data_IF_255490590661
#
_entry.id   IF_255490590661
#
_cell.length_a   1.000
_cell.length_b   1.000
_cell.length_c   1.000
_cell.angle_alpha   90.00
_cell.angle_beta   90.00
_cell.angle_gamma   90.00
#
_symmetry.space_group_name_H-M   'P 1'
#
loop_
_entity.id
_entity.type
_entity.pdbx_description
1 polymer ?
#
# COMPACT_ATOMS: atom_id res chain seq x y z
N UNK A 1 0.36 -12.24 37.90
CA UNK A 1 1.41 -11.64 37.25
C UNK A 1 2.73 -12.69 37.01
N UNK A 2 1.94 -12.48 35.76
CA UNK A 2 3.37 -13.82 34.82
C UNK A 2 4.77 -12.85 35.13
N UNK A 3 5.75 -14.54 35.36
CA UNK A 3 7.35 -13.51 34.99
C UNK A 3 7.74 -13.37 33.86
N UNK A 4 7.77 -12.13 33.50
CA UNK A 4 7.99 -11.88 32.17
C UNK A 4 8.76 -10.73 32.03
N UNK A 5 10.27 -10.74 31.96
CA UNK A 5 11.16 -9.81 31.54
C UNK A 5 10.71 -8.46 30.34
N UNK A 6 11.93 -8.07 30.28
CA UNK A 6 11.67 -6.73 29.57
C UNK A 6 12.33 -7.56 27.79
N UNK A 7 12.96 -7.77 27.95
CA UNK A 7 13.28 -9.10 26.85
C UNK A 7 12.30 -9.93 26.29
N UNK A 8 11.95 -10.96 27.22
CA UNK A 8 10.81 -11.81 26.77
C UNK A 8 9.30 -11.29 26.61
N UNK A 9 9.16 -9.37 26.80
CA UNK A 9 7.72 -9.21 26.68
C UNK A 9 8.03 -8.50 24.61
N UNK A 10 9.43 -8.20 24.53
CA UNK A 10 9.11 -8.08 23.10
C UNK A 10 9.51 -9.32 22.21
N UNK A 11 8.75 -11.03 22.39
CA UNK A 11 8.78 -11.56 21.70
C UNK A 11 7.65 -11.57 20.89
N UNK A 12 6.86 -11.10 21.08
CA UNK A 12 5.99 -11.06 19.93
C UNK A 12 6.05 -9.69 18.99
N UNK A 13 6.65 -9.12 19.28
CA UNK A 13 7.24 -7.43 18.61
C UNK A 13 8.21 -8.14 17.33
N UNK A 14 9.03 -9.18 18.20
CA UNK A 14 10.64 -9.32 17.47
C UNK A 14 10.15 -11.12 16.65
N UNK A 15 9.16 -11.53 16.63
CA UNK A 15 8.54 -12.50 15.69
C UNK A 15 8.08 -11.87 14.81
N UNK A 16 7.07 -10.88 14.53
CA UNK A 16 6.40 -10.05 13.57
C UNK A 16 7.44 -8.85 12.80
N UNK A 17 8.53 -7.93 13.21
CA UNK A 17 9.27 -7.55 12.61
C UNK A 17 10.11 -8.78 11.59
N UNK A 18 10.87 -9.89 12.33
CA UNK A 18 11.38 -10.81 11.16
C UNK A 18 10.64 -11.11 10.36
N UNK A 19 9.62 -11.75 10.38
CA UNK A 19 8.37 -11.74 9.46
C UNK A 19 8.22 -10.75 8.61
N UNK A 20 8.03 -9.46 9.29
CA UNK A 20 7.43 -8.04 7.95
C UNK A 20 9.14 -7.89 7.66
N UNK A 21 10.29 -8.05 7.87
CA UNK A 21 11.42 -7.81 7.22
C UNK A 21 11.42 -9.02 6.20
N UNK A 22 11.67 -10.31 6.11
CA UNK A 22 11.30 -11.42 5.20
C UNK A 22 10.15 -11.19 4.02
N UNK A 23 9.65 -10.67 4.48
CA UNK A 23 8.33 -10.61 3.69
C UNK A 23 7.97 -9.22 2.94
N UNK A 24 9.35 -8.52 3.16
CA UNK A 24 9.66 -7.06 2.53
C UNK A 24 8.45 -5.81 2.86
N UNK A 25 7.94 -5.89 3.77
CA UNK A 25 6.55 -5.14 4.62
C UNK A 25 7.43 -3.91 5.10
N UNK A 26 8.82 -3.16 5.37
CA UNK A 26 9.41 -2.31 6.03
C UNK A 26 9.14 -0.85 4.61
N UNK A 27 9.26 0.02 5.64
CA UNK A 27 9.48 1.07 4.45
C UNK A 27 10.84 1.67 4.00
N UNK A 28 10.64 2.41 3.07
CA UNK A 28 11.96 2.66 2.59
C UNK A 28 13.02 3.19 3.66
N UNK A 29 11.98 4.36 4.93
CA UNK A 29 13.42 5.16 5.85
C UNK A 29 13.57 3.94 6.39
N UNK A 30 12.72 2.90 7.09
CA UNK A 30 13.69 1.47 7.82
C UNK A 30 14.87 0.85 6.98
N UNK A 31 14.20 0.64 5.89
CA UNK A 31 15.00 -0.28 5.14
C UNK A 31 16.66 0.51 4.96
N UNK A 32 16.45 1.75 4.69
CA UNK A 32 17.53 2.65 4.60
C UNK A 32 18.41 2.75 6.56
N UNK A 33 17.61 3.23 6.79
CA UNK A 33 18.48 3.03 8.59
C UNK A 33 19.02 2.05 8.97
N UNK A 34 18.04 0.97 8.55
CA UNK A 34 18.32 -0.38 9.04
C UNK A 34 18.82 -1.63 8.52
N UNK A 35 19.67 -0.84 7.17
CA UNK A 35 20.09 -1.61 6.03
C UNK A 35 20.59 -3.25 6.38
N UNK A 36 21.76 -3.04 7.22
CA UNK A 36 23.06 -4.51 7.61
C UNK A 36 21.93 -5.23 8.46
N UNK A 37 20.86 -4.98 9.61
CA UNK A 37 20.24 -5.89 9.76
C UNK A 37 19.14 -6.21 9.22
N UNK A 38 18.48 -5.76 8.61
CA UNK A 38 17.48 -6.04 7.13
C UNK A 38 17.93 -6.97 6.32
N UNK A 39 19.06 -7.11 6.06
CA UNK A 39 19.77 -7.98 4.94
C UNK A 39 20.39 -9.31 5.80
N UNK A 40 21.32 -8.73 7.03
CA UNK A 40 21.24 -10.07 7.98
C UNK A 40 19.87 -10.82 8.57
N UNK A 41 18.75 -10.11 8.78
CA UNK A 41 17.41 -11.04 8.65
C UNK A 41 17.15 -11.89 8.00
N UNK A 42 17.12 -11.44 6.46
CA UNK A 42 17.10 -12.00 5.36
C UNK A 42 18.15 -12.67 4.75
N UNK A 43 19.09 -13.05 5.12
CA UNK A 43 19.75 -13.97 5.06
C UNK A 43 19.93 -14.89 6.29
N UNK A 44 19.26 -15.17 6.94
CA UNK A 44 19.33 -15.89 8.46
C UNK A 44 20.27 -15.83 9.15
N UNK A 45 21.03 -14.67 9.31
CA UNK A 45 21.68 -14.74 10.12
C UNK A 45 21.84 -13.06 11.26
N UNK A 46 20.72 -12.81 11.33
CA UNK A 46 20.17 -11.54 11.77
C UNK A 46 20.89 -11.30 13.19
N UNK A 47 20.41 -10.51 13.96
CA UNK A 47 20.95 -10.82 15.71
C UNK A 47 19.97 -10.90 16.10
N UNK A 48 19.65 -11.26 17.68
CA UNK A 48 18.32 -11.03 18.16
C UNK A 48 17.36 -10.02 18.37
N UNK A 49 16.35 -10.08 17.43
CA UNK A 49 15.88 -8.75 17.40
C UNK A 49 15.05 -8.19 18.23
N UNK A 50 14.70 -9.22 19.59
CA UNK A 50 13.99 -8.55 20.66
C UNK A 50 15.03 -7.51 21.42
N UNK A 51 16.50 -7.87 21.42
CA UNK A 51 17.59 -6.68 21.59
C UNK A 51 18.01 -5.30 20.29
N UNK A 52 17.69 -5.43 19.52
CA UNK A 52 17.40 -4.59 18.22
C UNK A 52 16.33 -3.99 18.98
N UNK A 53 15.03 -4.24 18.91
CA UNK A 53 13.51 -3.54 19.57
C UNK A 53 14.00 -2.71 20.56
N UNK A 54 14.69 -3.56 21.69
CA UNK A 54 14.65 -2.51 22.82
C UNK A 54 15.79 -1.44 22.71
N UNK A 55 16.97 -1.70 22.30
CA UNK A 55 17.95 -1.06 21.77
C UNK A 55 18.01 0.21 20.75
N UNK A 56 16.91 -0.27 19.96
CA UNK A 56 16.99 0.64 18.55
C UNK A 56 15.57 1.42 18.33
N UNK A 57 14.55 0.56 19.19
CA UNK A 57 13.17 1.05 18.39
C UNK A 57 12.84 1.09 20.12
N UNK A 58 12.80 1.62 20.95
CA UNK A 58 12.67 2.12 22.32
C UNK A 58 11.91 1.06 22.85
N UNK A 59 11.63 -0.34 22.78
CA UNK A 59 10.75 -1.52 22.93
C UNK A 59 9.36 -1.41 22.58
N UNK A 60 9.75 -0.56 21.22
CA UNK A 60 8.14 0.22 20.60
C UNK A 60 8.30 -0.83 18.97
N UNK A 61 6.99 -0.89 18.55
CA UNK A 61 6.13 -1.44 17.20
C UNK A 61 5.31 -0.25 17.09
N UNK A 62 6.42 0.67 15.63
CA UNK A 62 5.26 1.53 15.09
C UNK A 62 4.81 1.49 13.81
N UNK A 63 3.87 2.25 13.76
CA UNK A 63 2.94 1.69 11.42
C UNK A 63 4.16 2.47 10.75
N UNK A 64 4.89 3.11 11.25
CA UNK A 64 5.74 4.03 10.13
C UNK A 64 7.35 3.07 9.39
N UNK A 65 7.91 2.23 10.77
CA UNK A 65 8.56 1.02 10.32
C UNK A 65 8.21 0.46 9.37
N UNK A 66 6.64 0.07 8.41
CA UNK A 66 6.56 -0.74 7.22
C UNK A 66 5.55 -0.37 6.55
N UNK A 67 6.04 -0.90 4.93
CA UNK A 67 5.29 0.19 4.23
C UNK A 67 3.56 0.14 4.42
N UNK A 68 3.23 0.49 2.74
CA UNK A 68 1.09 0.64 3.29
C UNK A 68 0.41 -0.57 3.57
N UNK A 69 0.70 -1.64 3.34
CA UNK A 69 0.48 -3.00 3.31
C UNK A 69 0.94 -3.73 4.75
N UNK A 70 2.12 -3.50 5.00
CA UNK A 70 2.52 -4.17 6.59
C UNK A 70 2.31 -3.49 7.85
N UNK A 71 2.08 -1.87 7.37
CA UNK A 71 1.54 -0.84 8.73
C UNK A 71 -0.34 -1.01 8.45
N UNK A 72 -1.22 -1.50 7.52
CA UNK A 72 -2.38 -1.43 6.84
C UNK A 72 -2.78 -3.30 8.35
N UNK A 73 -2.23 -4.30 7.99
CA UNK A 73 -2.38 -5.17 8.47
C UNK A 73 -1.66 -5.62 9.70
N UNK A 74 -0.53 -4.62 10.48
CA UNK A 74 -0.35 -4.44 11.47
C UNK A 74 -1.40 -3.94 12.58
N UNK A 75 -1.88 -2.99 11.59
CA UNK A 75 -3.51 -2.48 12.38
C UNK A 75 -4.47 -3.28 12.44
N UNK A 76 -4.76 -4.19 11.49
CA UNK A 76 -6.02 -5.00 11.27
C UNK A 76 -5.80 -6.23 11.98
N UNK A 77 -4.06 -6.65 12.56
CA UNK A 77 -4.60 -7.46 13.36
C UNK A 77 -4.54 -7.75 14.79
N UNK A 78 -3.43 -6.18 14.77
CA UNK A 78 -3.51 -5.95 16.27
C UNK A 78 -4.80 -5.40 16.92
N UNK A 79 -5.63 -4.71 16.51
CA UNK A 79 -7.28 -4.26 16.57
C UNK A 79 -8.16 -5.36 16.70
N UNK A 80 -8.96 -5.13 17.94
CA UNK A 80 -10.30 -5.94 18.17
C UNK A 80 -10.97 -5.25 17.78
N UNK A 81 -11.43 -5.37 16.45
CA UNK A 81 -12.93 -5.07 15.96
C UNK A 81 -14.06 -6.37 15.28
N UNK A 82 -15.08 -5.62 15.00
CA UNK A 82 -16.31 -6.62 14.75
C UNK A 82 -16.08 -7.57 13.34
N UNK A 83 -15.55 -6.47 12.50
CA UNK A 83 -14.98 -6.85 11.06
C UNK A 83 -13.96 -7.94 11.19
N UNK A 84 -13.28 -8.03 12.83
CA UNK A 84 -12.01 -8.80 12.49
C UNK A 84 -11.71 -10.02 13.53
N UNK A 85 -11.78 -11.12 12.87
CA UNK A 85 -12.46 -12.10 14.30
C UNK A 85 -10.88 -13.17 14.82
N UNK A 86 -9.70 -12.41 13.78
CA UNK A 86 -8.25 -12.81 14.18
C UNK A 86 -7.68 -11.53 15.00
N UNK A 87 -6.74 -12.09 16.12
CA UNK A 87 -6.09 -10.79 17.02
C UNK A 87 -4.58 -11.87 17.27
N UNK A 88 -3.63 -11.07 16.90
CA UNK A 88 -2.44 -11.39 17.12
C UNK A 88 -1.93 -12.39 18.15
N UNK A 89 -2.28 -11.15 19.17
CA UNK A 89 -2.34 -11.71 20.87
C UNK A 89 -3.08 -12.83 21.08
N UNK A 90 -4.40 -13.20 20.40
CA UNK A 90 -5.00 -14.48 20.87
C UNK A 90 -4.50 -15.62 19.65
N UNK A 91 -4.12 -15.31 18.73
CA UNK A 91 -3.63 -16.55 18.12
C UNK A 91 -2.03 -16.97 18.80
N UNK A 92 -1.27 -16.00 19.45
CA UNK A 92 -0.06 -16.37 19.87
C UNK A 92 -0.38 -17.18 21.38
N UNK A 93 -1.53 -16.36 22.06
CA UNK A 93 -2.21 -17.07 23.24
C UNK A 93 -1.95 -18.93 22.87
N UNK A 94 -2.88 -19.19 21.96
CA UNK A 94 -3.47 -20.11 21.07
C UNK A 94 -2.50 -21.13 21.12
N UNK A 95 -1.56 -20.41 20.85
CA UNK A 95 0.05 -21.61 20.26
C UNK A 95 0.19 -21.83 21.80
N UNK A 96 0.65 -20.97 22.62
CA UNK A 96 1.01 -21.03 24.05
C UNK A 96 -0.23 -21.99 24.88
N UNK A 97 -1.10 -22.61 24.54
CA UNK A 97 -2.58 -22.89 25.40
C UNK A 97 -2.34 -24.30 24.93
N UNK A 98 -2.16 -24.26 23.62
CA UNK A 98 -1.72 -25.60 23.20
C UNK A 98 -0.74 -26.82 23.49
N UNK A 99 0.12 -25.84 24.27
CA UNK A 99 1.47 -26.58 24.55
C UNK A 99 1.51 -27.04 25.80
N UNK A 100 0.74 -25.85 27.07
CA UNK A 100 0.26 -25.76 27.89
C UNK A 100 -1.04 -26.50 28.84
N UNK A 101 -1.19 -27.78 28.12
CA UNK A 101 -2.59 -28.13 28.44
C UNK A 101 -3.13 -28.31 29.55
N UNK A 102 -2.36 -28.71 30.56
CA UNK A 102 -2.09 -29.47 31.90
C UNK A 102 -2.12 -28.29 32.83
N UNK A 103 -1.68 -27.31 32.77
CA UNK A 103 -1.48 -26.02 33.20
C UNK A 103 -2.39 -25.11 34.07
N UNK A 104 -2.75 -24.97 35.09
CA UNK A 104 -4.03 -24.61 36.11
C UNK A 104 -3.51 -22.78 35.69
N UNK A 105 -4.60 -21.55 35.31
CA UNK A 105 -4.47 -20.41 35.22
C UNK A 105 -4.93 -20.10 36.60
N UNK A 106 -4.53 -19.37 37.16
CA UNK A 106 -4.78 -18.75 38.86
C UNK A 106 -6.19 -17.38 38.35
N UNK A 107 -6.37 -16.92 36.64
CA UNK A 107 -7.26 -16.51 36.78
C UNK A 107 -7.52 -16.16 35.20
N UNK A 108 -8.80 -16.23 34.59
CA UNK A 108 -8.96 -15.22 33.10
C UNK A 108 -8.28 -14.19 32.77
N UNK A 109 -7.66 -13.79 33.16
CA UNK A 109 -6.93 -12.45 33.10
C UNK A 109 -5.60 -13.05 32.86
N UNK A 110 -4.85 -13.99 33.83
CA UNK A 110 -3.63 -14.72 33.43
C UNK A 110 -3.38 -15.51 32.33
N UNK A 111 -4.83 -16.38 31.67
CA UNK A 111 -5.18 -17.06 30.84
C UNK A 111 -4.81 -15.80 29.71
N UNK A 112 -5.83 -15.00 29.42
CA UNK A 112 -5.42 -14.08 27.82
C UNK A 112 -4.06 -13.45 27.92
N UNK A 113 -3.16 -13.86 29.38
CA UNK A 113 -2.21 -12.69 28.76
C UNK A 113 -1.04 -13.82 28.28
N UNK A 114 -1.15 -15.18 28.24
CA UNK A 114 -0.11 -16.39 28.27
C UNK A 114 0.18 -16.43 27.04
N UNK A 115 -0.09 -15.38 26.12
CA UNK A 115 0.66 -15.22 24.91
C UNK A 115 2.18 -14.15 25.48
N UNK A 116 2.42 -13.92 26.50
CA UNK A 116 3.64 -13.32 26.78
C UNK A 116 4.63 -14.46 27.31
N UNK A 117 4.14 -15.80 27.46
CA UNK A 117 5.37 -16.82 27.73
C UNK A 117 5.21 -18.09 26.38
N UNK A 118 5.10 -17.32 25.22
CA UNK A 118 5.81 -17.81 23.91
C UNK A 118 6.89 -17.33 24.15
N UNK A 119 7.96 -18.22 24.06
CA UNK A 119 9.50 -18.54 24.06
C UNK A 119 9.81 -18.09 22.70
N UNK A 120 10.87 -17.15 22.84
CA UNK A 120 11.26 -16.86 21.27
C UNK A 120 12.74 -17.84 20.93
N UNK A 121 11.78 -18.75 20.25
CA UNK A 121 12.88 -19.94 19.91
C UNK A 121 12.83 -20.20 18.03
N UNK A 122 13.44 -21.04 17.48
CA UNK A 122 13.60 -21.00 16.19
C UNK A 122 12.14 -21.33 15.26
N UNK A 123 11.28 -22.76 16.36
CA UNK A 123 10.24 -23.59 16.24
C UNK A 123 9.11 -22.63 16.37
N UNK A 124 9.92 -21.03 17.71
CA UNK A 124 8.08 -20.99 17.25
C UNK A 124 7.74 -20.07 16.57
N UNK A 125 9.27 -19.15 15.92
CA UNK A 125 9.72 -18.69 14.86
C UNK A 125 8.94 -18.76 13.73
N UNK A 126 9.17 -20.01 13.53
CA UNK A 126 8.55 -20.96 11.97
C UNK A 126 6.79 -21.29 12.56
N UNK A 127 6.38 -21.60 13.38
CA UNK A 127 5.19 -21.43 13.82
C UNK A 127 3.99 -19.65 13.40
N UNK A 128 4.78 -19.23 14.19
CA UNK A 128 4.39 -17.61 13.95
C UNK A 128 5.06 -17.37 12.59
N UNK A 129 5.52 -17.49 11.97
CA UNK A 129 5.58 -16.96 10.42
C UNK A 129 4.29 -17.45 9.74
N UNK A 130 4.30 -18.93 9.87
CA UNK A 130 3.04 -19.27 9.13
C UNK A 130 1.87 -18.86 9.57
N UNK A 131 1.87 -18.70 10.79
CA UNK A 131 0.43 -18.06 10.95
C UNK A 131 0.38 -16.59 10.43
N UNK A 132 1.53 -15.62 10.43
CA UNK A 132 1.01 -14.32 9.90
C UNK A 132 1.21 -14.48 8.43
N UNK A 133 1.63 -15.33 7.90
CA UNK A 133 1.53 -15.41 6.27
C UNK A 133 0.05 -15.63 5.70
N UNK A 134 -0.53 -16.97 6.93
CA UNK A 134 -2.12 -17.15 6.75
C UNK A 134 -3.02 -16.17 6.91
N UNK A 135 -2.50 -15.01 8.20
CA UNK A 135 -3.09 -14.04 8.21
C UNK A 135 -2.98 -13.02 7.13
N UNK A 136 -1.78 -12.56 6.49
CA UNK A 136 -1.99 -11.90 5.38
C UNK A 136 -2.60 -12.09 4.54
N UNK A 137 -2.43 -13.33 4.18
CA UNK A 137 -3.17 -13.71 2.70
C UNK A 137 -4.92 -13.03 3.16
N UNK A 138 -5.15 -13.51 4.18
CA UNK A 138 -6.60 -13.10 4.58
C UNK A 138 -6.88 -12.19 4.33
N UNK A 139 -5.90 -10.99 5.33
CA UNK A 139 -5.81 -9.43 4.96
C UNK A 139 -6.12 -8.95 3.89
N UNK A 140 -5.31 -9.60 3.04
CA UNK A 140 -4.88 -8.74 1.38
C UNK A 140 -6.33 -9.16 0.67
N UNK A 141 -7.11 -10.46 1.08
CA UNK A 141 -8.53 -10.83 0.25
C UNK A 141 -9.53 -9.86 0.99
N UNK A 142 -9.52 -9.36 2.30
CA UNK A 142 -10.83 -8.75 2.70
C UNK A 142 -10.14 -7.27 2.80
N UNK A 143 -9.29 -6.54 2.75
CA UNK A 143 -9.00 -5.22 2.75
C UNK A 143 -8.48 -4.71 1.27
N UNK A 144 -7.40 -5.52 0.65
CA UNK A 144 -6.66 -5.19 -0.82
C UNK A 144 -7.39 -5.94 -2.13
N UNK A 145 -8.39 -6.52 -1.74
CA UNK A 145 -9.63 -7.20 -3.47
C UNK A 145 -9.28 -6.01 -4.13
N UNK A 146 -9.92 -4.82 -3.68
CA UNK A 146 -9.50 -3.64 -5.09
C UNK A 146 -8.51 -2.41 -4.73
N UNK A 147 -7.33 -3.06 -4.09
CA UNK A 147 -6.34 -1.96 -4.17
C UNK A 147 -6.16 -0.98 -4.57
N UNK A 148 -6.04 0.27 -5.01
CA UNK A 148 -5.92 0.97 -6.46
C UNK A 148 -4.64 0.60 -6.89
N UNK A 149 -3.71 0.70 -6.11
CA UNK A 149 -2.00 0.47 -6.65
C UNK A 149 -1.92 -0.81 -7.45
N UNK A 150 -2.72 -2.35 -6.84
CA UNK A 150 -2.45 -3.37 -7.27
C UNK A 150 -3.41 -3.70 -8.76
N UNK A 151 -4.54 -2.95 -8.69
CA UNK A 151 -4.99 -2.62 -9.73
C UNK A 151 -4.37 -2.00 -10.90
N UNK A 152 -3.89 -1.27 -11.21
CA UNK A 152 -2.99 -0.22 -11.77
C UNK A 152 -1.71 -1.55 -12.26
N UNK A 153 -1.33 -2.01 -10.99
CA UNK A 153 -0.24 -2.73 -11.34
C UNK A 153 -0.74 -4.24 -12.21
N UNK A 154 -2.34 -4.66 -12.18
CA UNK A 154 -3.02 -5.66 -12.91
C UNK A 154 -2.90 -4.70 -14.23
N UNK A 155 -3.35 -3.45 -14.91
CA UNK A 155 -3.62 -3.13 -15.85
C UNK A 155 -2.56 -3.10 -16.31
N UNK A 156 -1.49 -2.67 -15.67
CA UNK A 156 -0.39 -2.70 -16.59
C UNK A 156 0.50 -4.10 -17.17
N UNK A 157 0.19 -5.23 -16.50
CA UNK A 157 0.69 -6.16 -16.32
C UNK A 157 0.70 -7.16 -18.16
N UNK A 158 1.98 -7.45 -18.03
CA UNK A 158 2.29 -7.88 -19.26
C UNK A 158 2.39 -6.93 -21.13
N UNK A 159 2.27 -5.66 -20.10
CA UNK A 159 2.55 -4.54 -21.46
C UNK A 159 4.35 -4.11 -20.81
N UNK A 160 4.46 -3.42 -22.23
CA UNK A 160 6.03 -3.41 -22.25
C UNK A 160 6.20 -1.86 -21.26
N UNK A 161 7.08 -2.11 -20.69
CA UNK A 161 8.03 -0.96 -20.23
C UNK A 161 7.91 0.53 -20.87
N UNK A 162 7.69 1.09 -21.52
CA UNK A 162 8.15 2.46 -22.07
C UNK A 162 7.97 3.44 -21.36
N UNK A 163 9.72 3.47 -21.19
CA UNK A 163 9.99 5.45 -20.79
C UNK A 163 9.55 6.23 -21.66
N UNK A 164 8.33 7.06 -21.69
CA UNK A 164 8.34 8.26 -22.63
C UNK A 164 9.70 9.20 -22.65
N UNK A 165 9.74 9.66 -23.96
CA UNK A 165 10.55 10.95 -24.25
C UNK A 165 9.93 11.93 -23.34
N UNK A 166 9.96 12.24 -22.02
CA UNK A 166 9.35 13.06 -21.23
C UNK A 166 10.08 13.48 -20.12
N UNK A 167 11.08 14.42 -19.47
CA UNK A 167 11.64 15.05 -19.05
C UNK A 167 10.74 15.68 -17.64
N UNK A 168 9.12 15.96 -17.74
CA UNK A 168 8.71 16.35 -17.15
C UNK A 168 8.40 15.63 -15.63
N UNK A 169 7.19 16.43 -15.07
CA UNK A 169 7.32 15.88 -13.51
C UNK A 169 6.20 14.42 -14.00
N UNK A 170 5.94 13.82 -12.97
CA UNK A 170 5.97 12.44 -12.90
C UNK A 170 4.23 12.25 -12.82
N UNK A 171 3.98 12.65 -11.98
CA UNK A 171 2.59 12.63 -11.26
C UNK A 171 1.67 13.27 -12.27
N UNK A 172 0.70 12.52 -12.48
CA UNK A 172 -0.28 12.91 -13.20
C UNK A 172 -1.79 12.70 -12.44
N UNK A 173 -2.91 13.40 -13.13
CA UNK A 173 -4.44 12.91 -12.95
C UNK A 173 -4.94 12.01 -13.81
N UNK A 174 -5.60 10.58 -13.36
CA UNK A 174 -6.46 10.26 -14.10
C UNK A 174 -7.67 8.57 -13.29
N UNK A 175 -8.45 8.69 -14.53
CA UNK A 175 -9.81 7.96 -13.91
C UNK A 175 -9.28 6.65 -13.57
N UNK A 176 -9.90 5.87 -12.38
CA UNK A 176 -9.98 4.59 -11.94
C UNK A 176 -10.19 4.24 -13.11
N UNK A 177 -10.88 4.28 -14.17
CA UNK A 177 -11.36 3.49 -15.72
C UNK A 177 -10.12 3.29 -16.27
N UNK A 178 -9.16 4.45 -16.08
CA UNK A 178 -8.30 4.71 -17.51
C UNK A 178 -6.63 3.44 -16.08
N UNK A 179 -6.61 4.17 -14.87
CA UNK A 179 -5.75 3.89 -14.16
C UNK A 179 -5.73 2.13 -13.54
N UNK A 180 -6.81 1.99 -12.77
CA UNK A 180 -7.46 0.83 -12.71
C UNK A 180 -8.01 -0.06 -13.19
N UNK A 181 -8.85 0.09 -14.44
CA UNK A 181 -9.46 -0.77 -14.90
C UNK A 181 -8.72 -1.06 -16.46
N UNK A 182 -7.63 -0.52 -16.69
CA UNK A 182 -6.59 -0.53 -18.05
C UNK A 182 -7.35 -0.38 -19.36
N UNK A 183 -8.64 0.60 -19.22
CA UNK A 183 -9.50 1.25 -19.93
C UNK A 183 -8.54 1.86 -20.78
N UNK A 184 -8.69 2.28 -22.25
CA UNK A 184 -7.59 3.51 -23.13
C UNK A 184 -8.27 4.87 -22.69
N UNK A 185 -7.55 5.68 -22.74
CA UNK A 185 -7.31 6.84 -22.77
C UNK A 185 -8.39 7.55 -24.27
N UNK A 186 -9.38 7.53 -23.58
CA UNK A 186 -10.20 8.96 -24.94
C UNK A 186 -10.08 10.19 -24.71
N UNK A 187 -9.85 10.58 -24.01
CA UNK A 187 -9.58 12.45 -23.28
C UNK A 187 -8.29 12.78 -22.58
N UNK A 188 -7.44 13.42 -22.98
CA UNK A 188 -6.09 14.00 -22.04
C UNK A 188 -6.25 15.53 -21.94
N UNK A 189 -6.44 16.38 -21.07
CA UNK A 189 -6.42 17.74 -20.72
C UNK A 189 -5.34 17.99 -19.91
N UNK A 190 -4.43 18.66 -20.41
CA UNK A 190 -3.09 19.32 -19.68
C UNK A 190 -3.56 21.04 -19.19
N UNK A 191 -4.24 20.63 -17.65
CA UNK A 191 -4.41 21.61 -17.42
C UNK A 191 -3.27 22.58 -16.85
N UNK A 192 -3.19 24.16 -16.39
CA UNK A 192 -2.22 24.77 -16.08
C UNK A 192 -2.69 24.53 -14.68
N UNK A 193 -1.24 24.05 -13.85
CA UNK A 193 -0.90 24.18 -12.68
C UNK A 193 -1.57 25.41 -11.69
N UNK A 194 -2.59 24.82 -10.74
CA UNK A 194 -3.64 25.87 -9.71
C UNK A 194 -1.83 26.70 -8.70
N UNK A 195 -1.00 25.98 -8.68
CA UNK A 195 0.15 26.59 -7.85
C UNK A 195 1.78 26.54 -8.88
N UNK A 196 2.18 27.64 -8.86
CA UNK A 196 4.05 27.69 -9.27
C UNK A 196 4.86 26.77 -8.38
N UNK A 197 4.28 26.14 -7.09
CA UNK A 197 5.09 25.61 -6.66
C UNK A 197 4.82 24.17 -6.21
N UNK A 198 4.00 23.95 -7.37
CA UNK A 198 3.29 22.30 -7.57
C UNK A 198 4.10 21.21 -8.97
N UNK A 199 5.42 21.47 -8.76
CA UNK A 199 6.34 21.38 -9.28
C UNK A 199 6.33 19.73 -9.45
N UNK A 200 5.76 18.97 -9.19
CA UNK A 200 5.65 17.71 -9.09
C UNK A 200 4.35 17.03 -10.05
N UNK A 201 3.59 17.86 -10.43
CA UNK A 201 2.39 17.77 -11.03
C UNK A 201 2.90 17.81 -12.57
N UNK A 202 2.59 16.74 -13.75
CA UNK A 202 2.21 17.32 -15.16
C UNK A 202 1.57 18.11 -15.58
N UNK A 203 0.62 18.50 -14.98
CA UNK A 203 -0.64 18.65 -15.91
C UNK A 203 -1.63 18.07 -15.85
N UNK A 204 -1.38 16.72 -16.89
CA UNK A 204 -1.97 15.62 -17.18
C UNK A 204 -2.79 15.51 -16.84
N UNK A 205 -4.35 15.41 -17.09
CA UNK A 205 -5.59 14.60 -16.46
C UNK A 205 -5.77 13.52 -17.97
N UNK A 206 -6.02 11.95 -17.74
CA UNK A 206 -6.28 11.13 -18.61
C UNK A 206 -7.99 10.56 -18.18
N UNK A 207 -8.66 10.39 -19.25
CA UNK A 207 -9.96 9.88 -18.80
C UNK A 207 -10.41 8.78 -20.15
N UNK A 208 -11.57 7.73 -19.47
CA UNK A 208 -11.54 6.76 -20.65
C UNK A 208 -13.14 7.37 -21.37
N UNK A 209 -13.52 8.50 -20.80
CA UNK A 209 -14.62 9.18 -21.38
C UNK A 209 -16.23 8.57 -21.59
N UNK A 210 -16.10 7.54 -20.46
CA UNK A 210 -17.47 6.50 -20.38
C UNK A 210 -17.60 6.84 -18.26
N UNK A 211 -16.74 7.78 -18.13
CA UNK A 211 -16.73 7.82 -16.94
C UNK A 211 -18.19 7.65 -16.25
N UNK A 212 -19.03 8.97 -16.65
CA UNK A 212 -20.47 9.12 -16.47
C UNK A 212 -21.20 7.62 -16.66
N UNK A 213 -21.11 7.18 -17.60
CA UNK A 213 -22.09 5.95 -17.41
C UNK A 213 -21.47 5.15 -16.78
N UNK A 214 -20.37 4.99 -16.16
CA UNK A 214 -19.98 3.74 -15.20
C UNK A 214 -20.47 3.96 -13.53
N UNK A 215 -20.15 5.08 -13.40
CA UNK A 215 -20.05 5.89 -11.90
C UNK A 215 -21.23 7.25 -11.27
N UNK A 216 -21.94 7.38 -12.77
CA UNK A 216 -22.77 8.71 -12.51
C UNK A 216 -22.36 10.27 -12.78
N UNK A 217 -22.81 10.88 -13.08
CA UNK A 217 -22.64 11.82 -13.22
C UNK A 217 -22.40 13.50 -11.86
N UNK A 218 -21.95 14.25 -12.29
CA UNK A 218 -21.57 15.03 -10.44
C UNK A 218 -19.98 15.27 -10.36
N UNK A 219 -19.90 15.80 -9.20
CA UNK A 219 -18.42 16.89 -9.38
C UNK A 219 -17.76 15.50 -7.96
N UNK A 220 -18.60 15.42 -6.95
CA UNK A 220 -18.63 14.05 -5.88
C UNK A 220 -17.97 12.83 -6.89
N UNK A 221 -18.16 12.53 -8.32
CA UNK A 221 -17.73 11.23 -8.52
C UNK A 221 -16.31 11.46 -8.76
N UNK A 222 -15.80 13.08 -9.60
CA UNK A 222 -13.82 12.99 -9.57
C UNK A 222 -13.48 12.62 -8.49
N UNK A 223 -13.97 13.18 -6.88
CA UNK A 223 -12.91 13.38 -6.02
C UNK A 223 -12.83 11.39 -5.25
N UNK A 224 -14.03 10.96 -5.94
CA UNK A 224 -14.04 9.35 -5.37
C UNK A 224 -13.39 8.12 -6.63
N UNK A 225 -13.39 8.61 -7.97
CA UNK A 225 -12.66 7.86 -8.96
C UNK A 225 -11.88 8.06 -9.74
N UNK A 226 -11.46 9.47 -9.45
CA UNK A 226 -9.99 9.86 -9.86
C UNK A 226 -9.01 9.92 -9.26
N UNK A 227 -7.60 9.81 -9.03
CA UNK A 227 -6.34 9.74 -8.41
C UNK A 227 -5.27 10.47 -8.86
N UNK A 228 -4.21 10.47 -8.41
CA UNK A 228 -2.95 11.05 -8.90
C UNK A 228 -1.98 9.78 -9.12
N UNK A 229 -1.51 9.19 -10.22
CA UNK A 229 -0.51 8.25 -10.75
C UNK A 229 0.08 8.37 -11.01
N UNK A 230 1.69 7.62 -11.82
CA UNK A 230 2.77 7.92 -12.26
C UNK A 230 1.82 7.47 -13.72
N UNK A 231 2.25 8.60 -14.20
CA UNK A 231 1.90 8.70 -15.80
C UNK A 231 2.99 7.62 -16.71
N UNK A 232 4.33 6.85 -16.31
CA UNK A 232 4.82 6.10 -16.95
C UNK A 232 3.93 4.71 -16.70
N UNK A 233 2.90 4.53 -15.55
CA UNK A 233 2.24 3.46 -15.57
C UNK A 233 1.07 3.75 -16.71
N UNK A 234 0.40 5.14 -16.55
CA UNK A 234 -0.78 5.35 -17.85
C UNK A 234 -0.30 5.42 -18.90
N UNK A 235 1.50 5.62 -19.64
CA UNK A 235 2.18 5.48 -20.84
C UNK A 235 1.81 3.70 -20.69
N UNK A 236 2.16 3.01 -19.91
CA UNK A 236 2.48 1.48 -20.21
C UNK A 236 1.01 0.80 -20.42
N UNK A 237 -0.08 1.42 -20.15
CA UNK A 237 -1.41 0.77 -20.27
C UNK A 237 -2.01 1.27 -21.55
N UNK A 238 -1.90 2.84 -22.19
CA UNK A 238 -1.88 3.34 -23.50
C UNK A 238 -0.69 3.42 -23.98
N UNK A 239 0.24 3.05 -24.76
CA UNK A 239 1.38 4.10 -25.12
C UNK A 239 0.98 5.02 -26.40
N UNK A 240 -0.39 4.81 -26.72
CA UNK A 240 -0.39 6.05 -27.60
C UNK A 240 -0.70 7.30 -27.11
N UNK A 241 -1.09 7.66 -26.16
CA UNK A 241 -0.23 8.92 -25.39
C UNK A 241 1.17 9.71 -25.33
N UNK A 242 1.81 8.34 -25.45
CA UNK A 242 3.58 9.02 -25.46
C UNK A 242 3.77 10.25 -26.39
N UNK A 243 3.54 10.11 -27.74
CA UNK A 243 3.42 11.65 -28.61
C UNK A 243 3.33 12.89 -28.25
N UNK A 244 2.18 12.68 -27.20
CA UNK A 244 0.70 13.58 -27.22
C UNK A 244 1.61 14.86 -25.86
N UNK A 245 2.23 13.84 -25.23
CA UNK A 245 2.97 14.40 -23.89
C UNK A 245 3.70 15.59 -23.71
N UNK A 246 4.21 16.03 -24.62
CA UNK A 246 4.91 17.39 -24.86
C UNK A 246 4.07 18.99 -25.59
N UNK A 247 2.62 18.56 -25.52
CA UNK A 247 1.84 19.45 -26.18
C UNK A 247 1.80 20.29 -24.53
N UNK A 248 1.89 21.92 -25.00
CA UNK A 248 1.45 22.87 -24.27
C UNK A 248 0.52 23.10 -23.32
N UNK A 249 0.75 23.43 -21.97
CA UNK A 249 -0.84 23.44 -21.05
C UNK A 249 -2.09 24.12 -21.58
N UNK A 250 -2.64 23.81 -21.18
CA UNK A 250 -4.14 24.14 -22.14
C UNK A 250 -4.55 23.35 -22.92
N UNK A 251 -3.78 22.33 -23.64
CA UNK A 251 -4.01 21.62 -24.26
C UNK A 251 -5.09 20.44 -24.28
N UNK A 252 -6.23 20.32 -25.01
CA UNK A 252 -7.71 18.84 -24.53
C UNK A 252 -7.42 18.30 -25.95
N UNK A 253 -7.12 16.65 -25.87
CA UNK A 253 -6.91 16.24 -26.94
C UNK A 253 -8.24 14.69 -26.62
N UNK A 254 -9.23 14.92 -27.84
CA UNK A 254 -9.97 13.42 -27.54
C UNK A 254 -9.82 12.52 -28.77
N UNK A 255 -9.66 11.53 -28.73
CA UNK A 255 -9.37 9.85 -29.53
C UNK A 255 -10.69 9.97 -30.30
N UNK A 256 -10.85 10.13 -31.59
CA UNK A 256 -12.00 9.78 -32.12
C UNK A 256 -12.44 8.65 -32.44
N UNK A 257 -13.61 7.79 -32.97
CA UNK A 257 -14.13 6.48 -33.34
C UNK A 257 -12.69 5.49 -34.34
N UNK A 258 -12.02 6.80 -35.22
CA UNK A 258 -10.73 6.43 -35.87
C UNK A 258 -9.52 6.28 -35.05
N UNK A 259 -9.68 6.13 -33.91
CA UNK A 259 -8.56 6.24 -32.83
C UNK A 259 -7.31 7.48 -33.22
N UNK A 260 -7.78 8.29 -34.20
CA UNK A 260 -7.27 9.30 -34.11
C UNK A 260 -6.92 10.54 -33.08
N UNK A 261 -6.12 11.42 -33.00
CA UNK A 261 -6.75 12.29 -31.69
C UNK A 261 -6.86 13.48 -32.33
N UNK A 262 -7.53 14.23 -32.04
CA UNK A 262 -8.19 15.58 -32.48
C UNK A 262 -8.15 16.48 -30.96
N UNK A 263 -7.62 17.78 -31.33
CA UNK A 263 -7.39 18.82 -30.34
C UNK A 263 -8.81 19.25 -30.04
N UNK A 264 -9.41 19.56 -29.15
CA UNK A 264 -10.91 20.44 -28.61
C UNK A 264 -10.46 21.91 -28.25
N UNK A 265 -10.89 22.62 -28.95
CA UNK A 265 -10.74 23.96 -28.98
C UNK A 265 -11.99 24.47 -27.53
N UNK A 266 -11.35 24.93 -26.19
CA UNK A 266 -12.37 25.23 -25.76
C UNK A 266 -12.53 26.71 -25.86
N UNK A 267 -14.08 26.48 -26.30
CA UNK A 267 -15.15 27.85 -26.22
C UNK A 267 -14.63 28.63 -24.78
N UNK A 268 -13.75 29.73 -24.92
CA UNK A 268 -13.55 30.70 -23.01
C UNK A 268 -15.22 30.83 -23.30
N UNK A 269 -16.41 30.53 -23.02
CA UNK A 269 -17.35 31.24 -22.81
C UNK A 269 -16.85 32.59 -21.45
N UNK A 270 -16.96 33.54 -22.06
CA UNK A 270 -16.49 34.64 -21.48
C UNK A 270 -16.91 34.70 -19.88
N UNK A 271 -15.98 35.04 -18.94
CA UNK A 271 -16.79 35.60 -17.79
C UNK A 271 -17.82 36.68 -18.08
N UNK A 272 -18.77 36.66 -17.75
CA UNK A 272 -20.04 37.98 -17.84
C UNK A 272 -19.34 38.75 -16.54
N UNK A 273 -18.73 39.62 -17.12
CA UNK A 273 -18.63 41.04 -15.99
C UNK A 273 -19.99 41.13 -15.62
N UNK A 274 -20.51 40.83 -14.06
CA UNK A 274 -21.59 41.82 -13.67
C UNK A 274 -20.86 42.46 -12.27
#
# INVERSE_FOLDING_TARGET
HLPVDELDACNLMAFYLGWAIKRGQMSNPFLSQYREIVEAVRAGKGPDLRVFILDKLDGKMSTQFFDRRGSGFAQWYAQDNRSNPYIYRRDCRNIVLAGLKDRVWNSSTEEEAAYLLLPYTEKNRQSVEHLLDERFQQYLEAEFVDDPEERVARAAEGKPAVIPDWDGPLFCYASDRVAQDGCKVQIMDRLFPEREDMGWESGWAFYSGDEGDVYGEGDEYYESHCGFYDIRDICRIDPDIIPLLNLPYGTMQMRGEDGAWYEVIRDDEGEEET
#
